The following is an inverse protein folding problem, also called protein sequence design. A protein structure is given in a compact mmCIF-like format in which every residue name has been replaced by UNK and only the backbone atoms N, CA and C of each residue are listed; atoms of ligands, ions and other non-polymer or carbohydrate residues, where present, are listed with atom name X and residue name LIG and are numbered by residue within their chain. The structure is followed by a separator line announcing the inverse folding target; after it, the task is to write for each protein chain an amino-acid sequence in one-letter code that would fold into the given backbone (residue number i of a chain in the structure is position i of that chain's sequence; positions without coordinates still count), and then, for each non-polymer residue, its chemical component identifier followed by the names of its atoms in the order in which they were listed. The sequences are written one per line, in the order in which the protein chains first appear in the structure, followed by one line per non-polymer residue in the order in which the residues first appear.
data_IF_594294381999
#
_entry.id   IF_594294381999
#
_cell.length_a   1.000
_cell.length_b   1.000
_cell.length_c   1.000
_cell.angle_alpha   90.00
_cell.angle_beta   90.00
_cell.angle_gamma   90.00
#
_symmetry.space_group_name_H-M   'P 1'
#
loop_
_entity.id
_entity.type
_entity.pdbx_description
1 polymer ?
#
# COMPACT_ATOMS: atom_id res chain seq x y z
N UNK A 1 10.95 34.38 -63.63
CA UNK A 1 12.39 33.95 -63.70
C UNK A 1 12.10 32.54 -63.00
N UNK A 2 11.80 31.03 -63.40
CA UNK A 2 13.20 30.46 -63.70
C UNK A 2 14.00 30.32 -62.53
N UNK A 3 14.65 29.13 -62.15
CA UNK A 3 13.85 27.39 -62.54
C UNK A 3 14.12 26.65 -61.50
N UNK A 4 14.45 24.96 -61.64
CA UNK A 4 14.54 24.17 -60.46
C UNK A 4 15.49 22.92 -60.66
N UNK A 5 16.16 22.73 -59.82
CA UNK A 5 16.44 21.26 -59.44
C UNK A 5 17.18 21.09 -57.45
N UNK A 6 16.87 19.99 -57.28
CA UNK A 6 16.60 18.81 -57.48
C UNK A 6 18.09 17.70 -57.54
N UNK A 7 18.01 16.27 -57.14
CA UNK A 7 18.86 15.11 -57.34
C UNK A 7 20.50 15.23 -56.49
N UNK A 8 21.03 14.04 -56.19
CA UNK A 8 20.38 12.98 -55.29
C UNK A 8 21.96 12.11 -55.39
N UNK A 9 22.24 11.04 -54.50
CA UNK A 9 22.95 9.83 -53.86
C UNK A 9 24.32 9.78 -53.26
N UNK A 10 24.90 9.21 -52.80
CA UNK A 10 25.96 8.43 -52.83
C UNK A 10 27.78 8.34 -54.56
N UNK A 11 28.66 8.14 -53.60
CA UNK A 11 29.12 7.04 -53.28
C UNK A 11 30.55 6.78 -53.03
N UNK A 12 30.83 5.85 -52.07
CA UNK A 12 32.19 4.61 -52.17
C UNK A 12 33.65 5.56 -52.20
N UNK A 13 34.30 4.98 -51.47
CA UNK A 13 35.67 4.40 -52.03
C UNK A 13 36.24 3.25 -50.74
N UNK A 14 37.11 1.74 -51.56
CA UNK A 14 37.63 0.80 -51.01
C UNK A 14 38.36 0.12 -51.16
N UNK A 15 38.77 -1.43 -51.24
CA UNK A 15 40.13 -1.96 -51.81
C UNK A 15 41.07 -2.54 -50.69
N UNK A 16 41.82 -3.34 -50.11
CA UNK A 16 41.58 -4.84 -50.09
C UNK A 16 42.73 -5.27 -49.06
N UNK A 17 42.82 -6.68 -48.91
CA UNK A 17 42.66 -7.68 -50.01
C UNK A 17 42.77 -8.81 -48.89
N UNK A 18 42.79 -10.03 -49.32
CA UNK A 18 42.08 -11.80 -49.23
C UNK A 18 43.71 -12.56 -48.97
N UNK A 19 42.89 -13.84 -48.10
CA UNK A 19 43.33 -15.54 -48.26
C UNK A 19 43.65 -16.04 -46.96
N UNK A 20 42.86 -17.26 -46.63
CA UNK A 20 41.85 -17.92 -47.30
C UNK A 20 41.60 -19.26 -46.09
N UNK A 21 40.51 -20.27 -46.07
CA UNK A 21 39.61 -20.73 -47.54
C UNK A 21 39.45 -22.25 -47.31
N UNK A 22 38.05 -22.16 -47.39
CA UNK A 22 37.40 -23.89 -47.42
C UNK A 22 38.17 -24.85 -46.56
N UNK A 23 37.41 -25.93 -46.20
CA UNK A 23 35.91 -26.30 -45.49
C UNK A 23 35.75 -27.61 -45.23
N UNK A 24 34.18 -27.65 -44.38
CA UNK A 24 33.52 -28.80 -44.32
C UNK A 24 32.16 -28.78 -43.20
N UNK A 25 31.44 -29.45 -43.17
CA UNK A 25 30.18 -29.69 -42.55
C UNK A 25 30.55 -31.22 -41.84
N UNK A 26 29.55 -31.44 -40.90
CA UNK A 26 29.00 -32.89 -40.71
C UNK A 26 27.99 -32.68 -39.24
N UNK A 27 26.92 -32.61 -38.77
CA UNK A 27 26.20 -33.01 -37.38
C UNK A 27 26.29 -34.57 -37.29
N UNK A 28 26.38 -34.68 -35.86
CA UNK A 28 24.97 -35.30 -34.98
C UNK A 28 25.74 -35.63 -33.49
N UNK A 29 24.50 -36.13 -33.37
CA UNK A 29 24.10 -36.75 -31.74
C UNK A 29 25.40 -36.73 -30.58
N UNK A 30 24.77 -36.48 -29.40
CA UNK A 30 25.20 -36.76 -28.29
C UNK A 30 25.38 -38.48 -27.36
N UNK A 31 25.86 -38.41 -26.74
CA UNK A 31 25.49 -39.33 -25.29
C UNK A 31 25.93 -38.85 -24.06
N UNK A 32 25.45 -39.59 -23.28
CA UNK A 32 24.58 -39.00 -22.17
C UNK A 32 25.83 -38.91 -20.58
N UNK A 33 25.70 -38.09 -19.97
CA UNK A 33 26.42 -37.87 -18.86
C UNK A 33 27.17 -39.66 -17.66
N UNK A 34 28.33 -39.32 -17.33
CA UNK A 34 28.74 -41.05 -16.84
C UNK A 34 28.26 -40.58 -14.96
N UNK A 35 27.47 -41.77 -14.25
CA UNK A 35 27.64 -41.46 -13.16
C UNK A 35 29.32 -42.28 -12.36
N UNK A 36 29.09 -41.44 -11.61
CA UNK A 36 30.28 -41.64 -10.52
C UNK A 36 29.75 -41.57 -8.80
N UNK A 37 29.19 -42.37 -7.78
CA UNK A 37 29.26 -42.00 -6.55
C UNK A 37 30.50 -41.45 -5.54
N UNK A 38 30.03 -40.70 -5.14
CA UNK A 38 30.73 -40.21 -3.80
C UNK A 38 29.70 -40.31 -2.24
N UNK A 39 30.06 -40.78 -1.48
CA UNK A 39 29.03 -41.15 -0.41
C UNK A 39 28.84 -40.26 0.88
N UNK A 40 28.76 -39.54 0.98
CA UNK A 40 28.98 -38.73 2.69
C UNK A 40 27.29 -38.96 3.18
N UNK A 41 27.17 -39.76 4.64
CA UNK A 41 26.33 -39.26 5.66
C UNK A 41 25.15 -38.36 5.32
N UNK A 42 23.88 -38.91 5.33
CA UNK A 42 22.76 -38.32 5.85
C UNK A 42 22.23 -38.43 7.33
N UNK A 43 22.29 -37.46 7.95
CA UNK A 43 21.69 -37.37 9.53
C UNK A 43 21.94 -36.26 9.85
N UNK A 44 20.97 -35.97 10.86
CA UNK A 44 20.77 -34.55 11.33
C UNK A 44 20.57 -33.00 10.79
N UNK A 45 19.31 -32.92 10.27
CA UNK A 45 18.77 -31.29 10.10
C UNK A 45 17.50 -31.26 10.79
N UNK A 46 16.83 -32.05 11.34
CA UNK A 46 15.45 -32.00 11.95
C UNK A 46 15.07 -31.54 13.53
N UNK A 47 16.39 -30.99 13.98
CA UNK A 47 16.51 -30.09 15.58
C UNK A 47 16.66 -29.20 15.58
N UNK A 48 17.74 -28.27 14.50
CA UNK A 48 17.95 -26.92 14.76
C UNK A 48 16.72 -25.97 14.79
N UNK A 49 15.20 -26.42 13.55
CA UNK A 49 14.15 -25.76 13.42
C UNK A 49 13.29 -26.04 14.64
N UNK A 50 13.34 -27.09 15.16
CA UNK A 50 12.23 -26.48 16.66
C UNK A 50 12.85 -25.80 17.77
N UNK A 51 14.19 -25.91 17.92
CA UNK A 51 14.82 -25.38 18.64
C UNK A 51 14.63 -23.65 18.37
N UNK A 52 15.12 -23.37 17.53
CA UNK A 52 15.03 -21.95 16.56
C UNK A 52 13.80 -21.54 16.64
N UNK A 53 12.27 -22.07 16.36
CA UNK A 53 11.00 -21.49 16.47
C UNK A 53 10.88 -21.38 18.17
N UNK A 54 10.76 -22.40 19.02
CA UNK A 54 10.97 -22.04 20.48
C UNK A 54 11.48 -20.74 21.16
N UNK A 55 12.48 -20.74 20.64
CA UNK A 55 13.46 -19.51 21.21
C UNK A 55 12.98 -17.87 20.46
N UNK A 56 12.66 -18.12 19.12
CA UNK A 56 11.99 -16.93 18.56
C UNK A 56 10.77 -16.29 19.29
N UNK A 57 9.89 -17.81 19.47
CA UNK A 57 8.14 -17.22 20.17
C UNK A 57 8.89 -16.82 21.71
N UNK A 58 9.44 -17.63 22.27
CA UNK A 58 9.70 -16.96 23.49
C UNK A 58 10.50 -15.78 23.88
N UNK A 59 11.19 -14.98 22.84
CA UNK A 59 11.98 -13.65 22.67
C UNK A 59 10.38 -12.86 22.37
N UNK A 60 9.60 -13.22 21.15
CA UNK A 60 8.21 -11.86 20.75
C UNK A 60 7.69 -12.13 22.02
N UNK A 61 7.05 -13.27 22.51
CA UNK A 61 6.09 -13.04 23.96
C UNK A 61 7.20 -12.42 25.28
N UNK A 62 8.11 -12.14 24.95
CA UNK A 62 8.82 -11.36 26.45
C UNK A 62 9.13 -9.71 25.82
N UNK A 63 8.68 -9.27 24.50
CA UNK A 63 8.98 -8.13 24.25
C UNK A 63 7.59 -7.38 25.10
N UNK A 64 8.15 -6.25 25.20
CA UNK A 64 7.16 -5.44 26.50
C UNK A 64 6.29 -4.51 25.99
N UNK A 65 6.08 -4.36 24.81
CA UNK A 65 5.22 -2.93 23.89
C UNK A 65 4.43 -3.93 22.59
N UNK A 66 3.25 -3.31 22.49
CA UNK A 66 2.70 -3.69 21.21
C UNK A 66 2.14 -2.75 19.75
N UNK A 67 2.79 -2.36 19.11
CA UNK A 67 2.18 -0.83 18.00
C UNK A 67 0.71 -1.34 17.85
N UNK A 68 0.27 0.02 18.16
CA UNK A 68 -1.58 -0.41 18.52
C UNK A 68 -1.81 -0.06 17.05
N UNK A 69 -1.45 0.10 15.51
CA UNK A 69 -1.68 -0.01 14.41
C UNK A 69 -1.51 -1.56 13.23
N UNK A 70 -0.57 -2.11 14.43
CA UNK A 70 -0.01 -3.32 13.37
C UNK A 70 -0.09 -4.70 14.95
N UNK A 71 -0.35 -4.44 15.99
CA UNK A 71 -0.49 -5.94 16.63
C UNK A 71 0.63 -6.28 16.71
N UNK A 72 1.95 -5.83 16.27
CA UNK A 72 3.16 -6.20 16.12
C UNK A 72 4.04 -6.23 17.34
N UNK A 73 4.72 -6.87 18.03
CA UNK A 73 5.30 -6.51 19.45
C UNK A 73 6.72 -6.11 18.98
N UNK A 74 7.22 -5.02 20.22
CA UNK A 74 8.41 -4.50 20.13
C UNK A 74 8.74 -4.14 21.28
N UNK A 75 10.66 -3.79 21.32
CA UNK A 75 11.42 -3.48 22.46
C UNK A 75 11.49 -2.17 22.52
N UNK A 76 10.74 -1.47 21.10
CA UNK A 76 10.72 0.31 21.16
C UNK A 76 9.57 0.60 22.31
N UNK A 77 9.56 1.87 23.36
CA UNK A 77 8.41 2.71 23.35
C UNK A 77 7.42 3.22 22.65
N UNK A 78 6.49 3.33 22.84
CA UNK A 78 5.38 3.63 21.80
C UNK A 78 4.75 5.40 22.24
N UNK A 79 5.90 6.18 21.80
CA UNK A 79 5.98 7.31 21.96
C UNK A 79 4.81 8.24 20.83
N UNK A 80 5.41 7.29 19.33
CA UNK A 80 5.15 8.18 18.10
C UNK A 80 3.85 8.46 17.87
N UNK A 81 2.97 9.87 17.63
CA UNK A 81 2.53 10.06 16.78
C UNK A 81 1.89 9.71 15.72
N UNK A 82 0.71 9.12 14.98
CA UNK A 82 0.25 8.58 13.93
C UNK A 82 0.59 9.48 12.68
N UNK A 83 1.45 9.18 11.97
CA UNK A 83 1.37 10.41 10.71
C UNK A 83 0.47 10.23 9.50
N UNK A 84 -0.09 10.79 9.09
CA UNK A 84 -1.45 10.63 8.30
C UNK A 84 -1.37 10.98 6.66
N UNK A 85 -0.99 10.56 6.11
CA UNK A 85 -0.31 10.75 4.61
C UNK A 85 -1.69 10.59 3.46
N UNK A 86 -1.86 11.74 3.16
CA UNK A 86 -2.58 11.69 1.49
C UNK A 86 -1.51 11.40 0.20
N UNK A 87 -1.19 10.12 0.01
CA UNK A 87 -0.87 9.82 -0.70
C UNK A 87 -1.76 9.79 -2.44
N UNK A 88 -0.85 9.79 -3.77
CA UNK A 88 -1.20 9.98 -5.29
C UNK A 88 -1.64 8.83 -5.68
N UNK A 89 -2.65 8.27 -6.28
CA UNK A 89 -3.06 6.87 -6.45
C UNK A 89 -3.35 7.10 -8.13
N UNK A 90 -3.10 8.21 -8.68
CA UNK A 90 -3.23 8.06 -10.34
C UNK A 90 -2.17 7.83 -11.25
N UNK A 91 -2.13 6.73 -12.06
CA UNK A 91 -1.03 6.05 -12.63
C UNK A 91 0.29 6.96 -12.90
N UNK A 92 0.04 7.97 -13.51
CA UNK A 92 1.39 8.84 -13.43
C UNK A 92 2.47 9.14 -12.02
N UNK A 93 1.72 8.70 -11.08
CA UNK A 93 1.98 8.96 -9.39
C UNK A 93 2.76 7.58 -9.01
N UNK A 94 2.18 6.42 -9.59
CA UNK A 94 3.41 4.87 -9.13
C UNK A 94 4.31 4.77 -9.61
N UNK A 95 5.31 4.22 -8.77
CA UNK A 95 5.50 3.78 -7.33
C UNK A 95 5.23 4.90 -6.36
N UNK A 96 4.65 4.51 -5.21
CA UNK A 96 4.59 5.77 -4.25
C UNK A 96 6.28 5.41 -3.31
N UNK A 97 6.49 6.45 -2.77
CA UNK A 97 7.54 6.57 -1.72
C UNK A 97 7.09 6.73 -0.47
N UNK A 98 8.12 5.82 0.33
CA UNK A 98 7.50 5.23 1.74
C UNK A 98 6.42 4.47 1.74
N UNK A 99 5.42 3.97 0.89
CA UNK A 99 4.40 3.26 0.90
C UNK A 99 4.25 1.58 1.45
N UNK A 100 5.64 1.37 1.33
CA UNK A 100 5.76 -0.23 2.21
C UNK A 100 6.34 0.44 3.72
N UNK A 101 6.20 1.29 4.43
CA UNK A 101 6.69 1.36 5.82
C UNK A 101 4.92 2.00 6.36
N UNK A 102 3.54 1.53 5.78
CA UNK A 102 2.55 2.52 6.35
C UNK A 102 1.78 0.94 6.84
N UNK A 103 1.23 1.44 8.16
CA UNK A 103 0.29 0.40 8.88
C UNK A 103 -0.91 -0.15 8.58
N UNK A 104 -1.76 1.19 8.09
CA UNK A 104 -2.97 1.05 7.43
C UNK A 104 -3.32 1.67 6.36
N UNK A 105 -3.64 1.14 5.43
CA UNK A 105 -3.91 2.37 4.23
C UNK A 105 -5.78 2.23 3.70
N UNK A 106 -6.30 3.51 3.83
CA UNK A 106 -7.44 3.78 2.97
C UNK A 106 -7.23 3.73 2.10
N UNK A 107 -7.57 2.93 1.09
CA UNK A 107 -7.76 3.35 -0.36
C UNK A 107 -9.32 3.79 -1.05
N UNK A 108 -9.42 4.91 -1.31
CA UNK A 108 -11.19 5.50 -1.74
C UNK A 108 -10.68 6.51 -2.84
N UNK A 109 -12.46 5.84 -3.72
CA UNK A 109 -12.34 6.87 -5.02
C UNK A 109 -12.46 8.81 -4.37
N UNK A 110 -11.51 9.54 -5.01
CA UNK A 110 -11.21 10.44 -5.26
C UNK A 110 -11.65 11.79 -6.34
N UNK A 111 -11.75 11.54 -7.71
CA UNK A 111 -11.51 12.11 -8.58
C UNK A 111 -12.35 11.69 -10.14
N UNK A 112 -13.41 11.73 -10.25
CA UNK A 112 -14.31 10.55 -11.08
C UNK A 112 -14.00 9.46 -10.42
N UNK A 113 -13.23 8.82 -11.21
CA UNK A 113 -12.89 7.03 -11.14
C UNK A 113 -11.64 7.08 -10.34
N UNK A 114 -10.60 7.78 -9.85
CA UNK A 114 -9.03 7.94 -9.99
C UNK A 114 -9.24 8.08 -8.05
N UNK A 115 -8.38 6.79 -7.60
CA UNK A 115 -8.65 6.42 -6.11
C UNK A 115 -7.31 7.83 -5.56
N UNK A 116 -7.58 7.51 -4.36
CA UNK A 116 -6.18 8.22 -3.68
C UNK A 116 -5.94 7.13 -2.14
N UNK A 117 -4.79 7.05 -1.78
CA UNK A 117 -4.34 6.59 -0.50
C UNK A 117 -4.61 7.75 0.74
N UNK A 118 -5.20 7.64 1.70
CA UNK A 118 -4.37 7.99 3.55
C UNK A 118 -3.33 6.87 3.78
N UNK A 119 -2.33 7.09 3.72
CA UNK A 119 -1.90 6.30 4.23
C UNK A 119 -1.52 6.82 5.95
N UNK A 120 -1.36 5.88 6.72
CA UNK A 120 -1.09 5.74 8.37
C UNK A 120 0.17 5.08 8.71
N UNK A 121 0.96 6.21 9.40
CA UNK A 121 2.22 5.32 9.70
C UNK A 121 2.55 5.91 11.28
N UNK A 122 2.90 4.98 12.11
CA UNK A 122 3.19 4.97 13.86
C UNK A 122 4.06 4.26 14.01
N UNK A 123 3.89 2.78 13.31
CA UNK A 123 5.33 1.86 13.55
C UNK A 123 6.65 1.94 13.25
N UNK A 124 6.41 2.26 12.09
CA UNK A 124 7.71 2.84 11.08
C UNK A 124 7.03 4.17 10.25
N UNK A 125 8.54 5.04 10.31
CA UNK A 125 8.52 5.90 9.20
C UNK A 125 9.33 6.18 8.06
N UNK A 126 8.87 6.11 7.01
CA UNK A 126 10.04 6.35 5.66
C UNK A 126 10.84 7.31 5.79
N UNK A 127 11.60 7.62 5.23
CA UNK A 127 12.64 9.01 4.80
C UNK A 127 12.31 9.99 4.15
N UNK A 128 11.35 9.48 2.88
CA UNK A 128 10.32 10.20 2.31
C UNK A 128 8.99 9.84 2.02
N UNK A 129 8.14 10.31 1.78
CA UNK A 129 6.92 10.63 1.54
C UNK A 129 6.20 10.83 0.39
N UNK A 130 5.14 9.89 -0.75
CA UNK A 130 4.86 11.13 -1.58
C UNK A 130 4.69 9.90 -2.80
N UNK A 131 3.93 10.61 -3.84
CA UNK A 131 3.36 11.60 -4.08
C UNK A 131 2.67 12.02 -3.19
N UNK A 132 2.22 13.17 -2.66
CA UNK A 132 1.77 14.10 -1.94
C UNK A 132 0.41 14.58 -2.92
N UNK A 133 -1.17 14.64 -2.50
CA UNK A 133 -1.92 15.33 -2.81
C UNK A 133 -2.83 15.52 -1.82
N UNK A 134 -4.00 16.43 -2.83
CA UNK A 134 -5.09 16.91 -2.45
C UNK A 134 -6.08 16.21 -0.81
N UNK A 135 -6.30 16.99 -0.31
CA UNK A 135 -7.01 16.71 1.12
C UNK A 135 -8.84 16.45 0.53
N UNK A 136 -9.61 15.45 1.39
CA UNK A 136 -11.01 15.38 1.26
C UNK A 136 -11.06 15.47 3.18
N UNK A 137 -12.64 16.08 3.56
CA UNK A 137 -13.47 15.77 4.39
C UNK A 137 -13.61 14.24 4.92
N UNK A 138 -14.15 13.49 4.46
CA UNK A 138 -13.59 12.28 4.66
C UNK A 138 -12.32 11.52 5.31
N UNK A 139 -11.05 12.31 4.41
CA UNK A 139 -9.87 11.21 5.12
C UNK A 139 -9.21 12.34 5.91
N UNK A 140 -9.71 13.90 6.23
CA UNK A 140 -9.83 13.68 7.34
C UNK A 140 -10.35 13.74 8.66
N UNK A 141 -11.80 13.05 8.37
CA UNK A 141 -12.34 12.74 9.06
C UNK A 141 -11.70 11.35 9.94
N UNK A 142 -11.30 10.27 8.64
CA UNK A 142 -10.40 9.10 9.13
C UNK A 142 -9.27 9.49 9.63
N UNK A 143 -8.38 10.69 9.51
CA UNK A 143 -7.32 10.74 10.15
C UNK A 143 -7.34 11.14 11.40
N UNK A 144 -8.85 11.93 11.79
CA UNK A 144 -9.11 12.13 13.36
C UNK A 144 -9.41 10.93 14.27
N UNK A 145 -9.95 9.92 13.77
CA UNK A 145 -10.33 8.79 14.48
C UNK A 145 -8.88 8.42 14.85
N UNK A 146 -7.52 8.61 14.42
CA UNK A 146 -6.11 7.89 14.78
C UNK A 146 -5.53 8.90 15.27
N UNK A 147 -6.05 10.57 15.93
CA UNK A 147 -5.39 11.79 16.29
C UNK A 147 -4.18 11.92 15.32
N UNK A 148 -4.28 11.60 13.80
CA UNK A 148 -3.44 11.45 12.94
C UNK A 148 -2.79 12.76 12.35
N UNK A 149 -1.79 13.67 12.64
CA UNK A 149 -0.82 14.70 11.77
C UNK A 149 -1.13 14.55 10.42
N UNK A 150 -1.89 14.83 9.79
CA UNK A 150 -2.62 15.17 8.86
C UNK A 150 -1.55 15.64 7.54
N UNK A 151 -0.90 15.23 6.35
CA UNK A 151 -0.05 15.54 5.43
C UNK A 151 -0.89 15.43 3.88
N UNK A 152 -0.68 17.17 3.63
CA UNK A 152 -1.63 17.01 2.46
C UNK A 152 -0.70 17.81 1.40
N UNK A 153 -0.91 18.04 0.45
CA UNK A 153 -0.91 19.54 -0.96
C UNK A 153 -2.24 19.72 -1.74
N UNK A 154 -2.79 20.67 -0.91
CA UNK A 154 -4.25 21.06 -0.93
C UNK A 154 -5.28 20.75 -1.04
N UNK A 155 -6.57 21.06 -1.08
CA UNK A 155 -7.80 20.51 -0.51
C UNK A 155 -8.89 20.71 -1.48
N UNK A 156 -10.45 20.21 -0.66
CA UNK A 156 -11.54 20.41 -1.35
C UNK A 156 -12.02 21.52 -0.34
N UNK A 157 -13.07 21.78 -1.22
CA UNK A 157 -13.75 23.29 -0.27
C UNK A 157 -14.47 22.75 1.31
N UNK A 158 -14.50 21.67 1.02
CA UNK A 158 -15.47 21.04 2.74
C UNK A 158 -13.85 21.06 4.02
N UNK A 159 -12.88 20.27 3.39
CA UNK A 159 -11.52 20.35 3.89
C UNK A 159 -11.13 21.58 4.00
N UNK A 160 -11.14 22.21 3.39
CA UNK A 160 -10.85 23.64 3.38
C UNK A 160 -11.05 24.96 4.25
N UNK A 161 -12.71 24.06 4.24
CA UNK A 161 -13.28 24.75 5.99
C UNK A 161 -13.11 24.15 7.37
N UNK A 162 -12.44 22.55 7.70
CA UNK A 162 -11.83 21.71 8.44
C UNK A 162 -10.77 22.74 8.90
N UNK A 163 -9.79 22.29 7.93
CA UNK A 163 -8.67 23.37 8.65
C UNK A 163 -8.50 24.77 9.30
N UNK A 164 -9.44 25.51 8.36
CA UNK A 164 -10.20 26.51 9.12
C UNK A 164 -10.75 26.88 9.95
N UNK A 165 -11.39 26.27 10.32
CA UNK A 165 -11.96 25.66 11.85
C UNK A 165 -11.37 24.97 12.73
N UNK A 166 -9.94 24.57 12.39
CA UNK A 166 -9.40 24.39 13.31
C UNK A 166 -9.68 22.30 13.84
N UNK A 167 -9.96 21.98 12.77
CA UNK A 167 -10.71 20.74 13.00
C UNK A 167 -9.73 19.27 12.96
N UNK A 168 -8.42 19.70 12.63
CA UNK A 168 -7.49 18.82 12.29
C UNK A 168 -6.19 19.59 12.21
N UNK A 169 -5.50 18.68 12.57
CA UNK A 169 -3.69 19.01 12.99
C UNK A 169 -3.28 18.68 11.53
N UNK A 170 -2.73 19.76 10.90
CA UNK A 170 -2.20 19.34 9.30
C UNK A 170 -1.02 20.11 8.53
N UNK A 171 -0.10 19.23 7.78
CA UNK A 171 0.72 20.77 7.37
C UNK A 171 0.22 20.67 5.73
N UNK A 172 0.04 21.65 5.24
CA UNK A 172 -0.58 21.90 3.53
C UNK A 172 0.47 22.49 2.97
N UNK A 173 1.11 21.03 1.87
CA UNK A 173 2.32 22.04 0.91
C UNK A 173 1.87 23.36 0.07
N UNK A 174 0.61 23.82 0.08
CA UNK A 174 -0.04 24.87 -0.17
C UNK A 174 0.71 26.13 0.19
N UNK A 175 1.22 25.87 1.42
CA UNK A 175 2.17 27.03 2.23
C UNK A 175 3.70 26.47 2.06
N UNK A 176 3.87 25.67 2.26
CA UNK A 176 5.32 25.12 2.24
C UNK A 176 6.16 24.53 1.27
N UNK A 177 5.36 24.51 -0.33
CA UNK A 177 5.98 24.17 -1.26
C UNK A 177 7.32 24.80 -1.76
N UNK A 178 8.66 24.06 -1.98
CA UNK A 178 9.71 24.52 -1.83
C UNK A 178 10.46 25.43 -0.84
N UNK A 179 9.79 24.39 0.73
CA UNK A 179 10.08 25.10 1.83
C UNK A 179 10.56 23.87 2.47
N UNK A 180 9.25 22.88 2.73
CA UNK A 180 8.95 21.91 3.37
C UNK A 180 9.11 20.55 2.42
N UNK A 181 7.93 21.21 1.26
CA UNK A 181 7.66 20.21 0.43
C UNK A 181 8.81 20.66 -0.85
N UNK A 182 9.01 19.26 -1.38
CA UNK A 182 9.80 19.57 -2.59
C UNK A 182 9.09 19.13 -3.93
N UNK A 183 9.87 19.42 -4.93
CA UNK A 183 9.25 18.81 -6.67
C UNK A 183 10.33 17.92 -6.88
N UNK A 184 9.58 16.38 -7.23
CA UNK A 184 10.71 15.85 -7.69
C UNK A 184 10.88 16.10 -9.56
N UNK A 185 12.00 16.28 -10.12
CA UNK A 185 12.07 16.73 -11.39
C UNK A 185 12.28 15.40 -12.33
N UNK A 186 11.98 14.32 -12.02
CA UNK A 186 11.35 13.42 -12.60
C UNK A 186 10.15 12.73 -12.81
N UNK A 187 9.26 13.57 -12.29
CA UNK A 187 7.64 13.32 -12.28
C UNK A 187 7.34 14.81 -12.85
N UNK A 188 5.70 15.13 -13.94
CA UNK A 188 5.17 16.32 -13.95
C UNK A 188 4.41 16.55 -12.67
N UNK A 189 3.92 17.90 -12.69
CA UNK A 189 3.24 18.41 -11.59
C UNK A 189 1.85 17.93 -12.20
N UNK A 190 1.00 17.62 -11.37
CA UNK A 190 0.93 17.80 -10.04
C UNK A 190 1.24 16.15 -9.27
N UNK A 191 1.94 15.46 -9.40
CA UNK A 191 2.01 14.29 -9.33
C UNK A 191 3.94 13.85 -8.67
N UNK A 192 4.07 15.38 -8.54
CA UNK A 192 5.40 15.47 -7.76
C UNK A 192 5.71 16.42 -6.72
N UNK A 193 5.22 16.47 -5.69
CA UNK A 193 5.25 17.18 -4.64
C UNK A 193 5.51 15.89 -3.88
N UNK A 194 6.47 16.19 -2.82
CA UNK A 194 6.98 14.86 -1.61
C UNK A 194 7.65 15.92 -0.42
N UNK A 195 7.63 15.25 0.61
CA UNK A 195 8.58 15.76 2.14
C UNK A 195 9.35 14.56 2.31
N UNK A 196 10.32 14.76 3.49
CA UNK A 196 10.90 13.70 4.00
C UNK A 196 10.51 14.11 5.63
N UNK A 197 10.87 13.18 6.49
CA UNK A 197 10.65 12.78 7.69
C UNK A 197 11.30 14.12 8.58
N UNK A 198 12.23 14.28 8.46
CA UNK A 198 12.62 15.36 8.74
C UNK A 198 11.62 17.12 8.50
N UNK A 199 11.90 16.76 7.18
CA UNK A 199 10.86 18.11 6.95
C UNK A 199 9.18 18.07 7.61
N UNK A 200 9.16 16.89 8.02
CA UNK A 200 7.71 16.74 8.43
C UNK A 200 7.60 17.08 9.93
N UNK A 201 8.72 16.60 10.21
CA UNK A 201 9.09 16.92 12.27
C UNK A 201 9.13 18.40 12.07
N UNK A 202 9.69 19.16 11.25
CA UNK A 202 9.93 20.79 11.54
C UNK A 202 8.83 21.28 11.09
N UNK A 203 7.57 20.54 10.15
CA UNK A 203 6.39 21.16 9.84
C UNK A 203 5.76 20.48 11.68
N UNK A 204 5.75 20.11 11.78
CA UNK A 204 4.81 19.78 13.06
C UNK A 204 5.71 20.70 14.73
N UNK A 205 6.72 21.20 14.50
CA UNK A 205 7.63 22.09 15.33
C UNK A 205 6.79 23.38 15.19
N UNK A 206 7.33 23.93 13.95
CA UNK A 206 6.25 25.18 13.13
C UNK A 206 5.07 24.98 13.50
N UNK A 207 4.38 24.64 13.79
CA UNK A 207 3.27 24.71 14.45
C UNK A 207 2.77 24.26 15.68
N UNK A 208 3.75 23.67 16.64
CA UNK A 208 3.52 23.78 17.62
C UNK A 208 2.46 22.42 18.36
N UNK A 209 2.65 21.32 17.10
CA UNK A 209 1.95 20.31 17.17
C UNK A 209 2.85 19.07 17.91
N UNK A 210 1.95 18.27 18.61
CA UNK A 210 3.19 17.12 19.20
C UNK A 210 3.24 16.35 18.08
N UNK A 211 4.42 15.82 18.14
CA UNK A 211 4.91 14.31 17.16
C UNK A 211 5.18 13.35 18.15
N UNK A 212 4.82 12.55 19.21
CA UNK A 212 5.47 11.84 20.10
C UNK A 212 4.48 12.43 21.63
N UNK A 213 3.97 11.46 22.46
CA UNK A 213 3.48 11.25 23.68
C UNK A 213 1.46 11.50 23.28
N UNK A 214 1.32 11.13 22.67
CA UNK A 214 0.05 11.02 22.01
C UNK A 214 -0.40 9.62 22.39
N UNK A 215 -1.58 9.57 22.61
CA UNK A 215 -2.64 8.39 23.35
C UNK A 215 -3.19 7.69 21.53
N UNK A 216 -2.62 6.49 21.62
CA UNK A 216 -3.51 5.81 20.21
C UNK A 216 -4.06 4.50 21.07
N UNK A 217 -5.37 4.43 20.98
CA UNK A 217 -6.14 2.96 21.41
C UNK A 217 -5.43 2.29 20.49
N UNK A 218 -5.33 1.12 20.69
CA UNK A 218 -5.28 0.13 19.51
C UNK A 218 -6.24 -0.29 18.56
N UNK A 219 -5.82 -0.94 17.53
CA UNK A 219 -6.53 -1.75 16.93
C UNK A 219 -7.07 -2.72 17.55
N UNK A 220 -8.31 -4.02 17.22
CA UNK A 220 -8.76 -4.69 17.91
C UNK A 220 -7.88 -6.00 17.02
N UNK A 221 -6.90 -6.95 17.73
CA UNK A 221 -5.99 -7.80 17.00
C UNK A 221 -6.56 -8.95 17.56
N UNK A 222 -6.29 -9.99 16.69
CA UNK A 222 -6.03 -11.42 17.21
C UNK A 222 -5.25 -11.92 17.86
N UNK A 223 -5.39 -12.96 18.79
CA UNK A 223 -4.48 -13.67 19.26
C UNK A 223 -4.15 -14.90 18.65
N UNK A 224 -2.82 -14.96 18.66
CA UNK A 224 -2.46 -16.54 17.91
C UNK A 224 -2.92 -17.36 17.82
N UNK A 225 -3.72 -18.11 19.02
CA UNK A 225 -4.82 -18.82 19.40
C UNK A 225 -6.19 -18.74 18.43
N UNK A 226 -6.03 -17.21 18.16
CA UNK A 226 -7.65 -16.87 17.34
C UNK A 226 -7.38 -16.87 16.38
N UNK A 227 -6.04 -16.59 15.49
CA UNK A 227 -5.79 -16.50 14.19
C UNK A 227 -5.56 -17.89 13.50
N UNK A 228 -4.99 -18.85 14.58
CA UNK A 228 -4.89 -20.34 14.31
C UNK A 228 -6.71 -21.23 13.98
N UNK A 229 -7.16 -20.45 14.66
CA UNK A 229 -8.63 -20.60 14.72
C UNK A 229 -9.35 -20.07 13.56
N UNK A 230 -9.13 -19.29 12.68
CA UNK A 230 -9.18 -18.71 11.79
C UNK A 230 -9.92 -20.17 10.62
N UNK A 231 -11.28 -19.73 10.55
CA UNK A 231 -11.65 -20.58 8.90
C UNK A 231 -12.71 -19.88 8.17
N UNK A 232 -12.94 -19.83 6.91
CA UNK A 232 -13.65 -19.14 6.12
C UNK A 232 -13.47 -19.71 5.04
N UNK A 233 -13.68 -19.18 3.44
CA UNK A 233 -14.06 -19.52 2.33
C UNK A 233 -12.56 -19.29 1.90
N UNK A 234 -11.52 -20.11 0.78
CA UNK A 234 -10.45 -19.60 0.85
C UNK A 234 -10.40 -18.63 -0.68
N UNK A 235 -9.11 -17.64 -0.05
CA UNK A 235 -9.29 -16.19 -0.60
C UNK A 235 -7.83 -16.40 -1.08
N UNK A 236 -7.27 -17.05 -2.07
CA UNK A 236 -5.70 -17.02 -2.85
C UNK A 236 -5.85 -16.15 -3.57
N UNK A 237 -6.71 -15.26 -4.03
CA UNK A 237 -6.84 -13.82 -4.68
C UNK A 237 -7.85 -13.25 -5.06
N UNK A 238 -7.63 -11.84 -4.45
CA UNK A 238 -8.97 -10.74 -4.02
C UNK A 238 -8.72 -9.40 -5.15
N UNK A 239 -9.54 -9.35 -5.65
CA UNK A 239 -10.02 -8.07 -6.98
C UNK A 239 -10.77 -7.07 -6.73
N UNK A 240 -10.31 -5.91 -6.34
CA UNK A 240 -11.35 -4.84 -5.68
C UNK A 240 -11.24 -3.91 -7.17
N UNK A 241 -12.75 -3.76 -7.74
CA UNK A 241 -12.74 -3.11 -8.84
C UNK A 241 -13.68 -1.33 -8.48
N UNK A 242 -12.65 -0.48 -8.60
CA UNK A 242 -13.20 0.59 -8.59
C UNK A 242 -14.21 1.60 -9.66
N UNK A 243 -13.25 1.37 -10.90
CA UNK A 243 -13.90 1.80 -11.95
C UNK A 243 -13.21 0.64 -12.99
N UNK A 244 -13.70 0.75 -14.31
CA UNK A 244 -13.19 -0.31 -15.72
C UNK A 244 -11.80 -0.24 -15.63
N UNK A 245 -10.54 0.71 -15.50
CA UNK A 245 -9.62 0.78 -15.51
C UNK A 245 -8.91 1.51 -14.02
N UNK A 246 -9.48 1.20 -12.92
CA UNK A 246 -8.96 1.32 -11.83
C UNK A 246 -9.03 0.25 -10.73
N UNK A 247 -8.88 -1.15 -11.08
CA UNK A 247 -8.54 -2.53 -10.51
C UNK A 247 -7.52 -2.67 -9.47
N UNK A 248 -7.49 -2.94 -8.33
CA UNK A 248 -6.54 -3.37 -7.19
C UNK A 248 -6.38 -5.42 -7.33
N UNK A 249 -5.65 -6.03 -7.08
CA UNK A 249 -5.42 -7.22 -7.23
C UNK A 249 -4.51 -7.21 -5.68
N UNK A 250 -4.62 -8.22 -5.21
CA UNK A 250 -4.12 -8.92 -4.29
C UNK A 250 -3.82 -10.63 -4.17
N UNK A 251 -2.81 -10.62 -4.25
CA UNK A 251 -2.17 -12.15 -4.86
C UNK A 251 -1.52 -12.48 -3.24
N UNK A 252 -2.10 -13.95 -2.78
CA UNK A 252 -1.50 -14.58 -1.31
C UNK A 252 -0.52 -15.10 -1.57
N UNK A 253 0.57 -15.22 -0.68
CA UNK A 253 2.01 -16.03 -0.98
C UNK A 253 1.37 -16.91 0.98
N UNK A 254 1.32 -17.85 0.68
CA UNK A 254 1.22 -19.46 1.78
C UNK A 254 2.33 -19.26 2.47
N UNK A 255 3.59 -19.34 2.22
CA UNK A 255 4.73 -18.92 3.19
C UNK A 255 4.81 -17.76 3.77
N UNK A 256 5.07 -16.49 3.27
CA UNK A 256 4.72 -15.46 4.02
C UNK A 256 3.03 -14.99 4.91
N UNK A 257 2.86 -15.85 4.55
CA UNK A 257 1.08 -15.32 5.10
C UNK A 257 0.79 -14.25 4.85
N UNK A 258 1.09 -13.49 3.65
CA UNK A 258 0.86 -12.05 3.00
C UNK A 258 0.28 -11.94 1.75
N UNK A 259 -0.57 -11.11 1.38
CA UNK A 259 -1.21 -10.64 0.21
C UNK A 259 -0.47 -9.86 -0.16
N UNK A 260 0.72 -10.33 -1.85
CA UNK A 260 0.91 -9.03 -2.98
C UNK A 260 0.20 -8.04 -3.39
N UNK A 261 0.23 -6.72 -3.24
CA UNK A 261 -0.86 -5.66 -3.75
C UNK A 261 -0.16 -5.64 -5.38
N UNK A 262 -1.15 -5.51 -6.14
CA UNK A 262 -1.10 -5.16 -7.73
C UNK A 262 -2.23 -4.01 -8.07
N UNK A 263 -1.48 -2.62 -8.92
CA UNK A 263 -2.84 -1.82 -9.18
C UNK A 263 -2.98 -1.82 -11.05
N UNK A 264 -3.93 -2.18 -11.72
CA UNK A 264 -3.83 -2.31 -13.07
C UNK A 264 -2.70 -2.97 -13.99
N UNK A 265 -2.79 -4.60 -13.15
CA UNK A 265 -2.10 -5.18 -13.70
C UNK A 265 -0.62 -5.60 -13.11
N UNK A 266 -0.31 -4.25 -12.78
CA UNK A 266 1.24 -4.15 -12.69
C UNK A 266 1.39 -3.95 -10.81
N UNK A 267 3.00 -5.03 -10.34
CA UNK A 267 2.90 -5.16 -9.36
C UNK A 267 3.48 -3.47 -8.21
N UNK A 268 2.89 -3.33 -7.43
CA UNK A 268 2.67 -2.19 -6.72
C UNK A 268 3.97 -2.48 -5.85
N UNK A 269 5.38 -1.79 -5.96
CA UNK A 269 5.89 -1.92 -5.36
C UNK A 269 6.47 -0.30 -4.31
N UNK A 270 7.24 0.14 -3.19
CA UNK A 270 8.08 1.34 -3.18
C UNK A 270 8.68 1.89 -4.28
N UNK A 271 9.20 3.38 -4.20
CA UNK A 271 9.71 3.99 -5.33
C UNK A 271 11.21 4.44 -4.60
N UNK A 272 11.46 4.22 -3.49
CA UNK A 272 12.69 4.70 -3.17
C UNK A 272 13.39 3.11 -2.65
N UNK A 273 13.10 2.13 -2.43
CA UNK A 273 13.35 1.15 -2.34
C UNK A 273 13.43 -0.46 -2.71
N UNK A 274 12.39 -0.40 -4.00
CA UNK A 274 11.97 -1.43 -4.87
C UNK A 274 10.76 -2.30 -4.01
N UNK A 275 10.72 -2.21 -2.71
CA UNK A 275 10.15 -3.73 -1.77
C UNK A 275 8.74 -3.26 -2.63
N UNK A 276 8.27 -4.83 -2.40
CA UNK A 276 6.71 -5.25 -2.90
C UNK A 276 5.76 -4.59 -1.69
N UNK A 277 4.67 -4.43 -2.25
CA UNK A 277 3.53 -4.11 -0.76
C UNK A 277 3.40 -5.01 -0.34
N UNK A 278 3.31 -5.37 0.70
CA UNK A 278 2.31 -6.64 1.20
C UNK A 278 1.44 -5.91 2.43
N UNK A 279 0.22 -6.93 2.91
CA UNK A 279 -0.33 -6.56 3.61
C UNK A 279 -1.17 -8.03 4.50
N UNK A 280 -1.27 -8.02 5.52
CA UNK A 280 -1.85 -9.42 6.49
C UNK A 280 -3.33 -9.34 6.00
N UNK A 281 -3.94 -7.82 6.41
CA UNK A 281 -5.07 -7.96 6.28
C UNK A 281 -5.54 -7.18 4.91
N UNK A 282 -6.28 -7.54 4.68
CA UNK A 282 -7.12 -6.86 3.46
C UNK A 282 -9.18 -6.36 3.69
N UNK A 283 -9.62 -5.47 4.25
CA UNK A 283 -10.95 -5.37 4.36
C UNK A 283 -11.51 -4.25 3.63
N UNK A 284 -12.46 -5.13 2.64
CA UNK A 284 -12.81 -3.79 1.82
C UNK A 284 -14.52 -3.74 2.67
N UNK A 285 -15.03 -2.74 2.37
CA UNK A 285 -16.21 -2.16 2.99
C UNK A 285 -17.12 -1.15 2.10
N UNK A 286 -18.17 -1.51 2.22
CA UNK A 286 -18.92 -1.38 1.28
C UNK A 286 -19.72 0.59 2.13
N UNK A 287 -19.93 1.47 1.53
CA UNK A 287 -19.98 3.43 2.23
C UNK A 287 -20.97 3.90 1.02
N UNK A 288 -21.96 4.12 1.89
CA UNK A 288 -22.71 5.23 0.82
C UNK A 288 -22.06 6.54 0.63
N UNK A 289 -21.89 6.44 -0.86
CA UNK A 289 -21.24 7.59 -1.60
C UNK A 289 -22.42 8.69 -2.63
N UNK A 290 -21.85 10.10 -2.20
CA UNK A 290 -22.66 10.78 -2.91
C UNK A 290 -21.86 12.21 -3.38
N UNK A 291 -22.69 12.95 -4.30
CA UNK A 291 -22.01 14.18 -4.55
C UNK A 291 -22.09 15.56 -4.30
N UNK A 292 -20.86 15.98 -3.42
CA UNK A 292 -21.48 17.60 -2.92
C UNK A 292 -21.33 18.57 -3.34
N UNK A 293 -21.00 18.32 -4.89
CA UNK A 293 -21.47 19.73 -5.47
C UNK A 293 -21.59 19.34 -7.10
N UNK A 294 -21.60 20.40 -8.01
CA UNK A 294 -21.64 19.81 -9.50
C UNK A 294 -20.30 19.49 -10.28
N UNK A 295 -19.40 19.14 -9.50
CA UNK A 295 -17.81 18.72 -10.13
C UNK A 295 -18.37 17.07 -9.90
N UNK A 296 -17.88 16.13 -9.93
CA UNK A 296 -17.27 14.92 -9.71
C UNK A 296 -16.19 14.73 -8.40
N UNK A 297 -16.73 15.56 -7.10
CA UNK A 297 -16.31 15.42 -6.13
C UNK A 297 -17.07 14.64 -5.01
N UNK A 298 -16.75 13.50 -4.33
CA UNK A 298 -17.66 12.85 -3.26
C UNK A 298 -18.09 13.02 -2.24
N UNK A 299 -18.67 12.70 -1.44
CA UNK A 299 -18.45 13.03 -0.06
C UNK A 299 -19.12 11.16 0.19
N UNK A 300 -18.57 11.03 1.63
CA UNK A 300 -18.95 9.65 1.31
C UNK A 300 -19.95 9.54 3.48
N UNK A 301 -20.92 8.88 3.70
CA UNK A 301 -21.84 8.47 4.54
C UNK A 301 -20.81 7.42 5.49
N UNK A 302 -19.38 8.21 6.36
CA UNK A 302 -18.93 6.86 7.42
C UNK A 302 -19.51 6.46 8.57
N UNK A 303 -21.05 6.89 8.94
CA UNK A 303 -22.14 6.98 9.99
C UNK A 303 -22.82 5.85 10.44
N UNK A 304 -23.05 5.22 8.67
CA UNK A 304 -24.29 4.54 8.70
C UNK A 304 -24.46 3.07 8.79
N UNK A 305 -22.52 2.16 8.79
CA UNK A 305 -22.41 1.16 9.13
C UNK A 305 -22.42 0.71 7.64
N UNK A 306 -22.20 -0.90 7.63
CA UNK A 306 -22.70 -1.29 6.23
C UNK A 306 -21.68 -2.87 5.92
N UNK A 307 -21.98 -3.62 4.82
CA UNK A 307 -21.38 -4.94 4.47
C UNK A 307 -19.56 -4.86 4.64
N UNK A 308 -18.90 -5.48 4.73
CA UNK A 308 -17.32 -6.04 4.53
C UNK A 308 -17.22 -7.09 4.25
N UNK A 309 -16.03 -6.96 3.64
CA UNK A 309 -15.46 -8.84 3.53
C UNK A 309 -13.95 -8.91 4.48
N UNK A 310 -13.63 -9.17 5.46
CA UNK A 310 -12.19 -8.91 5.97
C UNK A 310 -11.48 -10.54 5.05
N UNK A 311 -10.47 -10.15 4.98
CA UNK A 311 -9.55 -11.36 4.28
C UNK A 311 -7.95 -11.11 4.51
N UNK A 312 -7.62 -12.28 5.59
CA UNK A 312 -6.38 -12.51 5.80
C UNK A 312 -6.02 -13.98 6.06
N UNK A 313 -4.88 -14.46 6.08
CA UNK A 313 -4.18 -16.15 5.58
C UNK A 313 -4.66 -16.75 4.63
N UNK A 314 -5.13 -15.98 3.95
CA UNK A 314 -5.47 -17.11 2.80
C UNK A 314 -6.88 -17.83 2.82
N UNK A 315 -7.93 -17.20 3.72
CA UNK A 315 -9.72 -17.09 3.87
C UNK A 315 -10.48 -15.75 3.98
N UNK A 316 -11.27 -15.62 3.59
CA UNK A 316 -12.01 -14.44 3.08
C UNK A 316 -13.34 -14.77 4.76
N UNK A 317 -13.62 -13.90 5.30
CA UNK A 317 -14.67 -13.37 6.17
C UNK A 317 -15.80 -12.89 6.08
N UNK A 318 -16.97 -13.20 5.81
CA UNK A 318 -17.89 -11.85 5.74
C UNK A 318 -18.01 -10.87 7.22
N UNK A 319 -18.16 -9.49 6.64
CA UNK A 319 -18.47 -8.83 8.23
C UNK A 319 -19.22 -7.93 8.12
N UNK A 320 -19.78 -7.42 8.85
CA UNK A 320 -20.51 -5.98 8.94
C UNK A 320 -19.01 -5.12 9.41
N UNK A 321 -19.20 -3.26 9.45
CA UNK A 321 -18.30 -2.46 9.94
C UNK A 321 -19.04 -1.30 10.14
N UNK A 322 -18.28 -0.65 11.45
CA UNK A 322 -19.47 0.22 11.96
C UNK A 322 -18.13 1.18 11.71
N UNK A 323 -18.48 2.69 12.53
CA UNK A 323 -17.53 4.18 13.14
C UNK A 323 -17.54 3.64 14.79
N UNK A 324 -16.74 3.86 15.01
CA UNK A 324 -15.75 3.58 16.11
C UNK A 324 -14.91 4.88 16.65
N UNK A 325 -15.63 6.29 16.90
CA UNK A 325 -14.90 7.32 17.29
C UNK A 325 -13.91 7.70 16.27
N UNK A 326 -14.02 7.77 15.06
CA UNK A 326 -13.79 8.06 12.91
C UNK A 326 -13.02 7.19 12.74
N UNK A 327 -12.78 5.68 13.00
CA UNK A 327 -12.21 4.58 12.52
C UNK A 327 -13.43 3.63 11.87
N UNK A 328 -12.91 3.07 11.25
CA UNK A 328 -14.11 2.06 10.45
C UNK A 328 -13.23 0.53 11.14
N UNK A 329 -14.02 -0.47 11.77
CA UNK A 329 -13.95 -1.28 12.64
C UNK A 329 -15.07 -2.70 11.89
N UNK A 330 -14.36 -3.89 11.75
CA UNK A 330 -14.83 -4.86 11.12
C UNK A 330 -15.75 -5.33 12.31
N UNK A 331 -17.26 -5.95 12.18
CA UNK A 331 -18.62 -6.66 13.33
C UNK A 331 -18.97 -7.45 12.62
N UNK A 332 -19.39 -8.77 13.56
CA UNK A 332 -20.13 -9.53 13.30
C UNK A 332 -20.95 -10.10 14.23
N UNK A 333 -22.44 -10.43 14.18
CA UNK A 333 -23.35 -10.73 15.00
C UNK A 333 -23.33 -9.24 16.19
N UNK A 334 -22.93 -7.82 15.73
CA UNK A 334 -22.90 -7.17 16.74
C UNK A 334 -21.78 -7.34 17.65
N UNK A 335 -20.65 -7.75 18.00
CA UNK A 335 -19.57 -8.16 18.27
C UNK A 335 -18.46 -7.23 17.55
N UNK A 336 -17.25 -6.75 17.66
CA UNK A 336 -15.68 -6.27 17.03
C UNK A 336 -15.72 -7.23 17.04
N UNK A 337 -14.55 -7.50 15.60
CA UNK A 337 -13.42 -8.95 15.52
C UNK A 337 -12.14 -8.14 15.03
N UNK A 338 -11.52 -9.26 15.49
CA UNK A 338 -9.75 -8.63 15.41
C UNK A 338 -9.03 -8.57 13.60
N UNK A 339 -8.72 -7.83 13.75
CA UNK A 339 -7.50 -7.78 12.55
C UNK A 339 -6.51 -8.90 12.82
N UNK A 340 -5.46 -9.76 11.86
CA UNK A 340 -4.42 -10.86 12.00
C UNK A 340 -3.55 -9.39 12.74
N UNK A 341 -2.28 -9.67 13.22
CA UNK A 341 -1.05 -8.88 13.36
C UNK A 341 -0.56 -8.82 12.28
N UNK A 342 -0.63 -7.11 11.75
CA UNK A 342 0.42 -6.60 10.98
C UNK A 342 -0.33 -5.84 9.77
N UNK A 343 -0.02 -5.50 8.92
CA UNK A 343 -0.55 -4.45 8.36
C UNK A 343 -1.73 -4.60 7.45
N UNK A 344 -2.59 -3.13 7.60
CA UNK A 344 -3.86 -3.79 6.92
C UNK A 344 -4.16 -2.46 6.18
N UNK A 345 -5.09 -3.14 4.62
CA UNK A 345 -5.06 -2.20 3.63
C UNK A 345 -6.61 -2.22 3.82
N UNK A 346 -7.73 -0.89 3.51
CA UNK A 346 -8.64 -0.77 3.70
C UNK A 346 -9.38 -0.44 2.38
N UNK A 347 -10.00 -1.42 1.74
CA UNK A 347 -10.69 -0.53 0.56
C UNK A 347 -11.95 -0.24 0.26
N UNK A 348 -12.22 1.18 0.36
CA UNK A 348 -13.85 1.49 0.68
C UNK A 348 -14.42 1.97 -0.95
N UNK A 349 -15.31 0.46 -1.13
CA UNK A 349 -15.93 0.89 -2.77
C UNK A 349 -17.40 1.50 -1.86
N UNK A 350 -18.22 2.01 -3.18
CA UNK A 350 -19.42 2.78 -3.54
C UNK A 350 -20.65 1.20 -2.86
N UNK A 351 -22.06 1.66 -2.34
CA UNK A 351 -23.23 1.03 -2.27
C UNK A 351 -23.64 0.95 -3.78
N UNK A 352 -23.16 1.54 -4.93
CA UNK A 352 -23.60 1.34 -6.52
C UNK A 352 -22.52 1.29 -7.27
N UNK A 353 -21.96 0.16 -7.83
CA UNK A 353 -22.92 -1.25 -8.15
C UNK A 353 -23.11 -1.96 -6.71
N UNK A 354 -22.25 -2.07 -5.42
CA UNK A 354 -22.14 -2.59 -4.26
C UNK A 354 -20.94 -3.68 -4.54
N UNK A 355 -21.04 -3.90 -3.13
CA UNK A 355 -19.40 -5.02 -2.27
C UNK A 355 -19.70 -5.74 -3.54
N UNK A 356 -20.81 -6.50 -3.76
CA UNK A 356 -20.66 -8.66 -4.58
C UNK A 356 -20.16 -7.71 -5.93
N UNK A 357 -20.51 -6.89 -6.85
CA UNK A 357 -20.10 -6.99 -8.07
C UNK A 357 -19.07 -6.16 -8.00
N UNK A 358 -18.33 -5.11 -6.80
CA UNK A 358 -17.37 -4.59 -6.76
C UNK A 358 -16.49 -5.10 -6.34
N UNK A 359 -16.04 -6.43 -6.06
CA UNK A 359 -15.09 -7.69 -5.04
C UNK A 359 -15.52 -9.00 -6.25
N UNK A 360 -14.09 -9.66 -6.32
CA UNK A 360 -14.21 -10.68 -6.83
C UNK A 360 -12.66 -11.32 -5.93
N UNK A 361 -13.47 -12.21 -5.29
CA UNK A 361 -12.22 -13.47 -4.02
C UNK A 361 -12.33 -14.54 -5.32
N UNK A 362 -11.44 -15.54 -5.18
CA UNK A 362 -10.88 -16.82 -6.07
C UNK A 362 -10.18 -17.28 -4.82
N UNK A 363 -10.33 -18.58 -4.41
CA UNK A 363 -9.88 -19.74 -3.58
C UNK A 363 -9.69 -21.10 -4.55
N UNK A 364 -8.73 -21.27 -5.19
CA UNK A 364 -8.39 -22.34 -5.59
C UNK A 364 -8.40 -23.57 -4.43
N UNK A 365 -8.60 -24.87 -5.21
CA UNK A 365 -8.10 -26.00 -4.40
C UNK A 365 -7.35 -26.16 -3.71
#
# INVERSE_FOLDING_TARGET
MKRILFIIIFTLFALTACSNGEKNNEELSSPDPVITDENENANDESTDEEEVVEVVEEVEESLPYVYPLTGIRTDQDISQRVIAVMLNNHVKARPQSGLHKADVVYEVLAEGNITRFLALYQSDLPEVFGPIRSARHYYMDLSNGYNGFYIHHGWSPLAKKMVKNGQIENLNGLYFDGILFHRAPFRKAPHNSYITVENLMEGADRKGYAFEDTDISPLPFLTEDEVASLSGEKATSVTVTYASSYDVKYEYNAEEMTYTRYSSGVKTVDLETEIPITTKNIFVVEVPHYFIDSYPRRGLSLTDGGKGYLIGNGIVREVEWQNVDGRILPFHDGKEVGFIPGKTWINIVPTDPGLEDSVTIVGNE
#
